data_IF_587319937122
#
_entry.id   IF_587319937122
#
_cell.length_a   1.000
_cell.length_b   1.000
_cell.length_c   1.000
_cell.angle_alpha   90.00
_cell.angle_beta   90.00
_cell.angle_gamma   90.00
#
_symmetry.space_group_name_H-M   'P 1'
#
loop_
_entity.id
_entity.type
_entity.pdbx_description
1 polymer ?
#
# COMPACT_ATOMS: atom_id res chain seq x y z
N UNK A 1 4.97 15.94 8.46
CA UNK A 1 4.80 16.42 6.67
C UNK A 1 4.21 15.07 6.39
N UNK A 2 4.68 14.10 6.57
CA UNK A 2 4.81 12.30 5.82
C UNK A 2 3.15 12.04 6.45
N UNK A 3 2.87 12.09 7.55
CA UNK A 3 1.08 11.62 7.69
C UNK A 3 0.00 12.08 7.08
N UNK A 4 0.46 13.48 6.40
CA UNK A 4 -0.65 13.93 4.81
C UNK A 4 -0.41 13.16 3.83
N UNK A 5 0.33 12.90 3.64
CA UNK A 5 0.97 11.90 1.83
C UNK A 5 0.86 10.69 2.52
N UNK A 6 0.53 9.84 3.26
CA UNK A 6 0.12 8.81 3.43
C UNK A 6 -0.86 8.86 3.92
N UNK A 7 -1.80 9.41 4.22
CA UNK A 7 -3.81 9.18 4.35
C UNK A 7 -3.99 9.59 3.20
N UNK A 8 -3.51 10.72 2.28
CA UNK A 8 -4.26 11.33 1.24
C UNK A 8 -3.79 9.70 -0.41
N UNK A 9 -2.49 9.29 0.12
CA UNK A 9 -2.03 7.71 -0.68
C UNK A 9 -3.06 6.72 -0.01
N UNK A 10 -3.03 6.48 1.26
CA UNK A 10 -4.38 5.58 1.58
C UNK A 10 -5.72 5.79 1.41
N UNK A 11 -6.03 6.95 0.87
CA UNK A 11 -7.63 7.48 0.87
C UNK A 11 -7.57 7.31 -1.19
N UNK A 12 -6.88 7.18 -1.58
CA UNK A 12 -6.65 7.28 -3.56
C UNK A 12 -6.38 5.88 -3.98
N UNK A 13 -6.22 4.97 -2.59
CA UNK A 13 -5.91 3.57 -2.90
C UNK A 13 -6.28 2.53 -2.36
N UNK A 14 -7.34 2.59 -1.72
CA UNK A 14 -8.59 2.08 -0.77
C UNK A 14 -8.52 0.67 -1.21
N UNK A 15 -8.75 -0.94 -0.99
CA UNK A 15 -8.94 -1.98 -1.04
C UNK A 15 -7.52 -2.47 -1.60
N UNK A 16 -6.40 -1.83 -1.94
CA UNK A 16 -4.69 -2.26 -3.00
C UNK A 16 -3.93 -2.20 -1.34
N UNK A 17 -2.92 -2.95 -1.64
CA UNK A 17 -1.47 -2.93 -1.82
C UNK A 17 -0.58 -1.62 -2.17
N UNK A 18 0.06 -1.15 -1.29
CA UNK A 18 0.99 0.23 -1.91
C UNK A 18 2.17 -0.39 -1.54
N UNK A 19 3.28 -0.10 -2.59
CA UNK A 19 4.76 0.28 -2.20
C UNK A 19 5.08 1.71 -2.46
N UNK A 20 5.53 2.45 -1.52
CA UNK A 20 6.17 3.29 -1.50
C UNK A 20 7.82 3.63 -1.51
N UNK A 21 8.39 4.56 -1.96
CA UNK A 21 9.70 4.53 -1.91
C UNK A 21 10.14 6.32 -1.99
N UNK A 22 10.46 6.63 -0.89
CA UNK A 22 11.19 8.32 -1.15
C UNK A 22 9.33 8.87 -0.81
N UNK A 23 8.91 8.88 -0.58
CA UNK A 23 7.03 9.46 -0.62
C UNK A 23 6.29 9.40 -1.38
N UNK A 24 6.93 8.38 -2.38
CA UNK A 24 6.13 8.24 -3.37
C UNK A 24 5.68 6.52 -3.86
N UNK A 25 4.77 6.80 -4.50
CA UNK A 25 4.20 5.26 -4.78
C UNK A 25 4.95 4.46 -6.29
N UNK A 26 5.68 3.81 -5.75
CA UNK A 26 6.60 3.17 -6.68
C UNK A 26 5.77 1.57 -7.73
N UNK A 27 4.28 1.16 -6.66
CA UNK A 27 3.73 0.21 -7.46
C UNK A 27 2.40 0.07 -6.33
N UNK A 28 1.59 0.06 -7.15
CA UNK A 28 0.28 -0.67 -6.30
C UNK A 28 -0.12 -2.06 -6.24
N UNK A 29 -0.99 -3.03 -6.27
CA UNK A 29 -1.48 -4.35 -6.40
C UNK A 29 -2.87 -4.54 -5.61
N UNK A 30 -3.96 -5.45 -6.08
CA UNK A 30 -5.12 -5.61 -5.32
C UNK A 30 -4.24 -7.34 -4.72
N UNK A 31 -3.26 -7.50 -5.20
CA UNK A 31 -2.82 -9.20 -4.39
C UNK A 31 -1.14 -8.77 -3.64
N UNK A 32 -1.49 -9.00 -2.30
CA UNK A 32 -0.21 -9.18 -1.65
C UNK A 32 0.97 -9.30 -2.48
N UNK A 33 0.68 -10.76 -2.84
CA UNK A 33 1.97 -11.84 -3.59
C UNK A 33 2.58 -10.61 -4.93
N UNK A 34 1.25 -10.35 -5.68
CA UNK A 34 1.66 -9.48 -6.86
C UNK A 34 2.59 -8.29 -6.48
N UNK A 35 2.10 -7.60 -5.40
CA UNK A 35 3.10 -6.01 -5.73
C UNK A 35 4.81 -6.92 -5.34
N UNK A 36 4.97 -8.17 -4.43
CA UNK A 36 6.32 -8.29 -4.08
C UNK A 36 6.85 -8.79 -5.49
N UNK A 37 5.89 -9.44 -6.58
CA UNK A 37 6.26 -9.96 -7.77
C UNK A 37 6.92 -9.12 -8.37
N UNK A 38 6.32 -7.88 -8.54
CA UNK A 38 6.64 -6.64 -9.29
C UNK A 38 7.91 -5.80 -8.52
N UNK A 39 8.18 -6.14 -7.64
CA UNK A 39 9.33 -5.33 -6.92
C UNK A 39 10.50 -5.74 -7.23
N UNK A 40 10.13 -7.23 -7.02
CA UNK A 40 11.53 -8.20 -8.00
C UNK A 40 11.67 -8.15 -8.88
N UNK A 41 11.15 -8.04 -9.79
CA UNK A 41 11.12 -7.91 -11.46
C UNK A 41 11.30 -6.89 -11.46
N UNK A 42 10.91 -6.04 -11.60
CA UNK A 42 11.88 -4.86 -10.72
C UNK A 42 13.27 -3.71 -10.43
N UNK A 43 13.82 -5.42 -9.42
CA UNK A 43 14.67 -5.10 -8.43
C UNK A 43 14.66 -3.71 -7.95
N UNK A 44 13.42 -3.38 -7.00
CA UNK A 44 13.28 -1.93 -6.06
C UNK A 44 13.32 -2.68 -4.83
N UNK A 45 14.48 -2.46 -4.43
CA UNK A 45 14.57 -2.40 -3.30
C UNK A 45 14.25 -1.68 -1.88
N UNK A 46 13.92 -1.47 -0.55
CA UNK A 46 14.02 -0.21 0.01
C UNK A 46 12.23 0.29 -0.05
N UNK A 47 11.99 -0.24 -0.25
CA UNK A 47 10.13 -0.39 -0.38
C UNK A 47 9.52 -0.37 0.73
N UNK A 48 8.90 0.08 0.67
CA UNK A 48 7.42 -0.20 2.15
C UNK A 48 6.46 -0.07 2.10
N UNK A 49 5.54 -1.31 2.20
CA UNK A 49 4.31 -1.94 1.73
C UNK A 49 3.69 -1.71 2.51
N UNK A 50 2.15 -1.38 2.54
CA UNK A 50 0.83 -1.41 3.38
C UNK A 50 0.01 -1.82 2.17
N UNK A 51 -1.34 -2.46 3.18
CA UNK A 51 -2.55 -2.67 2.22
C UNK A 51 -3.61 -1.13 3.30
N UNK A 52 -4.16 -0.95 2.39
CA UNK A 52 -4.97 0.25 2.81
C UNK A 52 -6.47 -0.78 2.57
N UNK A 53 -7.33 -0.92 3.58
CA UNK A 53 -8.49 -1.26 3.82
C UNK A 53 -9.51 -0.63 3.39
N UNK A 54 -10.83 -1.36 2.68
CA UNK A 54 -11.93 -0.38 2.44
C UNK A 54 -12.36 -0.45 4.07
N UNK A 55 -13.52 0.27 4.02
CA UNK A 55 -14.75 0.81 5.07
C UNK A 55 -15.01 -0.36 5.37
N UNK A 56 -15.98 -1.72 4.30
CA UNK A 56 -16.36 -2.90 4.81
C UNK A 56 -14.77 -3.34 5.83
N UNK A 57 -13.93 -3.82 5.32
CA UNK A 57 -12.39 -4.13 6.21
C UNK A 57 -12.64 -3.57 7.62
N UNK A 58 -12.04 -2.47 7.61
CA UNK A 58 -12.62 -1.49 8.76
C UNK A 58 -13.35 -1.98 9.80
N UNK A 59 -13.90 -1.97 9.34
CA UNK A 59 -14.97 -2.54 10.56
C UNK A 59 -15.14 -3.63 10.94
N UNK A 60 -14.65 -4.67 9.76
CA UNK A 60 -14.07 -5.95 10.68
C UNK A 60 -12.81 -6.19 11.26
N UNK A 61 -12.01 -5.18 10.67
CA UNK A 61 -10.49 -5.03 11.59
C UNK A 61 -10.47 -5.20 13.08
N UNK A 62 -11.38 -4.25 13.64
CA UNK A 62 -11.77 -4.30 15.32
C UNK A 62 -11.33 -5.61 15.71
N UNK A 63 -10.64 -6.88 14.82
CA UNK A 63 -11.16 -8.14 15.68
C UNK A 63 -9.47 -8.32 16.24
N UNK A 64 -8.48 -7.55 15.98
CA UNK A 64 -7.18 -7.34 16.10
C UNK A 64 -6.38 -6.28 16.93
#
# INVERSE_FOLDING_TARGET
>A
MEDKIVKKIKSENVGRWIGIKEGKIVTTSENHRDIYKVLKERNLSGVYVFYSPTEKEKRYGFLF
#
